data_IF_351432038827
#
_entry.id   IF_351432038827
#
_cell.length_a   1.000
_cell.length_b   1.000
_cell.length_c   1.000
_cell.angle_alpha   90.00
_cell.angle_beta   90.00
_cell.angle_gamma   90.00
#
_symmetry.space_group_name_H-M   'P 1'
#
loop_
_entity.id
_entity.type
_entity.pdbx_description
1 polymer ?
#
# COMPACT_ATOMS: atom_id res chain seq x y z
N UNK A 1 10.23 18.85 -17.32
CA UNK A 1 11.05 18.27 -16.00
C UNK A 1 12.14 18.48 -14.92
N UNK A 2 12.72 19.48 -15.31
CA UNK A 2 14.03 19.56 -14.22
C UNK A 2 13.77 20.95 -13.45
N UNK A 3 12.56 21.29 -13.48
CA UNK A 3 12.02 22.37 -12.63
C UNK A 3 10.82 21.34 -11.74
N UNK A 4 10.36 21.07 -12.44
CA UNK A 4 9.64 19.74 -11.16
C UNK A 4 10.13 19.11 -10.21
N UNK A 5 11.63 18.54 -10.29
CA UNK A 5 12.55 17.91 -9.89
C UNK A 5 13.07 18.91 -8.56
N UNK A 6 13.29 20.49 -9.16
CA UNK A 6 13.95 21.38 -8.10
C UNK A 6 12.79 21.80 -7.08
N UNK A 7 11.48 21.62 -7.38
CA UNK A 7 10.01 22.29 -6.32
C UNK A 7 10.18 21.05 -5.43
N UNK A 8 10.10 19.87 -6.08
CA UNK A 8 9.95 18.69 -4.85
C UNK A 8 10.70 18.51 -4.20
N UNK A 9 12.20 18.13 -4.53
CA UNK A 9 13.47 18.25 -3.61
C UNK A 9 13.46 19.48 -2.45
N UNK A 10 12.71 21.06 -2.66
CA UNK A 10 12.48 21.77 -1.85
C UNK A 10 10.93 21.52 -0.55
N UNK A 11 10.23 20.84 -0.98
CA UNK A 11 9.19 20.55 -0.20
C UNK A 11 8.65 19.01 0.25
N UNK A 12 10.09 18.10 0.30
CA UNK A 12 10.68 17.13 0.96
C UNK A 12 11.68 17.74 1.69
N UNK A 13 12.15 18.88 2.29
CA UNK A 13 12.93 19.49 2.89
C UNK A 13 13.15 18.74 4.10
N UNK A 14 14.05 17.74 4.87
CA UNK A 14 14.36 17.20 6.01
C UNK A 14 14.84 18.45 6.91
N UNK A 15 14.15 19.32 7.72
CA UNK A 15 15.09 20.79 7.70
C UNK A 15 15.34 21.50 6.82
N UNK A 16 16.59 21.64 6.86
CA UNK A 16 17.83 22.49 5.91
C UNK A 16 18.63 21.65 5.39
N UNK A 17 18.69 20.59 5.08
CA UNK A 17 19.00 19.83 3.93
C UNK A 17 18.40 19.40 3.01
N UNK A 18 18.95 19.27 2.07
CA UNK A 18 18.09 18.90 0.56
C UNK A 18 18.24 17.11 0.87
N UNK A 19 17.25 16.36 0.45
CA UNK A 19 17.29 14.83 0.35
C UNK A 19 18.55 13.93 -0.59
N UNK A 20 19.27 13.87 0.24
CA UNK A 20 20.59 12.98 -0.43
C UNK A 20 20.85 11.94 -0.10
N UNK A 21 19.88 10.72 -0.90
CA UNK A 21 20.10 9.58 -0.99
C UNK A 21 21.08 9.02 0.11
N UNK A 22 22.37 9.86 -0.58
CA UNK A 22 23.92 9.48 -0.19
C UNK A 22 24.00 9.85 1.52
N UNK A 23 23.75 10.67 1.87
CA UNK A 23 23.75 11.09 3.59
C UNK A 23 22.92 9.66 4.58
N UNK A 24 22.14 9.35 3.60
CA UNK A 24 21.31 8.09 4.39
C UNK A 24 21.75 6.54 4.08
N UNK A 25 22.27 6.35 3.10
CA UNK A 25 22.78 4.82 2.47
C UNK A 25 24.82 4.96 2.70
N UNK A 26 24.74 4.33 4.33
CA UNK A 26 25.83 3.99 4.60
C UNK A 26 26.52 2.68 4.38
N UNK A 27 25.42 2.30 4.08
CA UNK A 27 25.43 0.25 3.55
C UNK A 27 24.39 -0.29 2.69
N UNK A 28 24.59 -1.37 2.36
CA UNK A 28 23.75 -2.11 1.52
C UNK A 28 22.05 -2.50 1.95
N UNK A 29 22.30 -2.09 3.44
CA UNK A 29 20.96 -3.04 4.18
C UNK A 29 20.28 -1.33 4.04
N UNK A 30 20.67 -0.08 4.53
CA UNK A 30 20.58 1.05 4.43
C UNK A 30 19.66 1.31 2.57
N UNK A 31 20.22 1.15 1.48
CA UNK A 31 19.98 0.90 0.22
C UNK A 31 18.01 0.13 0.16
N UNK A 32 17.89 -1.44 0.86
CA UNK A 32 17.43 -2.21 0.53
C UNK A 32 16.26 -1.69 1.56
N UNK A 33 16.88 -0.66 2.57
CA UNK A 33 15.29 -0.56 3.62
C UNK A 33 15.03 0.79 2.73
N UNK A 34 15.66 1.92 2.11
CA UNK A 34 14.77 3.10 1.33
C UNK A 34 14.13 2.37 0.22
N UNK A 35 15.08 1.12 -0.82
CA UNK A 35 13.92 1.24 -1.57
C UNK A 35 12.77 0.49 -0.93
N UNK A 36 12.44 -0.23 -0.29
CA UNK A 36 11.04 -0.67 0.30
C UNK A 36 10.55 0.05 0.66
N UNK A 37 11.03 1.01 1.98
CA UNK A 37 10.23 2.31 2.15
C UNK A 37 9.87 2.76 1.45
N UNK A 38 10.17 3.18 -0.04
CA UNK A 38 9.65 4.58 -0.87
C UNK A 38 9.10 3.55 -1.50
N UNK A 39 8.84 1.91 -1.69
CA UNK A 39 8.19 1.34 -2.65
C UNK A 39 8.60 1.30 -4.11
N UNK A 40 10.20 1.00 -4.10
CA UNK A 40 10.74 1.55 -5.41
C UNK A 40 10.85 2.38 -6.39
N UNK A 41 10.87 3.50 -5.19
CA UNK A 41 10.72 4.87 -5.49
C UNK A 41 9.26 6.00 -5.96
N UNK A 42 8.75 5.13 -5.74
CA UNK A 42 7.01 5.40 -5.94
C UNK A 42 6.40 6.90 -4.97
N UNK A 43 6.99 6.53 -3.73
CA UNK A 43 6.80 7.26 -2.38
C UNK A 43 7.76 8.77 -2.87
N UNK A 44 8.50 8.49 -3.54
CA UNK A 44 9.30 9.80 -4.10
C UNK A 44 8.56 10.78 -5.12
N UNK A 45 7.30 10.39 -5.92
CA UNK A 45 6.60 11.30 -6.97
C UNK A 45 5.98 11.88 -6.06
N UNK A 46 5.96 13.09 -6.65
CA UNK A 46 4.94 14.54 -6.29
C UNK A 46 3.44 14.92 -5.76
N UNK A 47 3.25 15.38 -5.27
CA UNK A 47 1.73 15.85 -4.42
C UNK A 47 0.79 14.72 -3.43
N UNK A 48 1.06 13.48 -4.24
CA UNK A 48 0.70 12.57 -3.13
C UNK A 48 1.36 10.99 -3.15
N UNK A 49 2.95 11.30 -2.62
CA UNK A 49 3.20 9.91 -2.11
C UNK A 49 2.58 8.88 -2.26
N UNK A 50 1.72 8.90 -1.34
CA UNK A 50 0.93 7.59 -0.95
C UNK A 50 -0.21 7.20 -1.88
N UNK A 51 -0.79 7.88 -2.68
CA UNK A 51 -0.66 7.63 -3.82
C UNK A 51 -0.60 6.79 -4.65
N UNK A 52 0.86 7.34 -5.03
CA UNK A 52 1.67 6.62 -6.11
C UNK A 52 2.23 5.31 -5.11
N UNK A 53 2.19 5.01 -4.18
CA UNK A 53 2.79 4.26 -3.77
C UNK A 53 1.31 2.95 -3.72
N UNK A 54 0.17 3.75 -3.46
CA UNK A 54 -0.79 2.52 -3.28
C UNK A 54 -1.14 2.10 -5.29
N UNK A 55 -0.98 2.75 -6.33
CA UNK A 55 -0.80 2.51 -6.98
C UNK A 55 0.38 1.56 -7.69
N UNK A 56 1.53 1.75 -7.12
CA UNK A 56 2.54 0.95 -7.76
C UNK A 56 2.37 -0.15 -6.80
N UNK A 57 1.57 -0.50 -5.51
CA UNK A 57 1.41 -2.06 -5.27
C UNK A 57 0.51 -2.81 -6.13
N UNK A 58 -0.32 -2.23 -6.85
CA UNK A 58 -1.47 -2.80 -8.03
C UNK A 58 -0.89 -3.83 -8.78
N UNK A 59 -0.08 -3.38 -9.81
CA UNK A 59 1.42 -4.47 -10.41
C UNK A 59 1.45 -6.01 -10.02
N UNK A 60 2.04 -5.63 -8.05
CA UNK A 60 2.53 -6.74 -7.29
C UNK A 60 1.37 -7.76 -6.56
N UNK A 61 0.31 -6.98 -6.29
CA UNK A 61 -0.58 -7.82 -5.91
C UNK A 61 -1.66 -8.30 -7.15
N UNK A 62 -1.23 -8.54 -8.16
CA UNK A 62 -1.89 -8.79 -9.29
C UNK A 62 -1.11 -10.03 -9.22
N UNK A 63 0.44 -9.88 -9.75
CA UNK A 63 1.16 -10.72 -10.07
C UNK A 63 0.99 -12.19 -9.24
N UNK A 64 1.18 -11.67 -7.81
CA UNK A 64 1.27 -12.67 -6.97
C UNK A 64 -0.24 -13.37 -6.88
N UNK A 65 -1.49 -12.78 -7.18
CA UNK A 65 -2.67 -13.33 -6.93
C UNK A 65 -2.88 -14.03 -8.44
N UNK A 66 -2.18 -14.05 -9.40
CA UNK A 66 -2.57 -14.52 -10.82
C UNK A 66 -1.47 -15.42 -11.01
N UNK A 67 -0.34 -15.60 -10.00
CA UNK A 67 0.50 -16.42 -10.38
C UNK A 67 0.97 -17.73 -9.40
N UNK A 68 0.46 -17.29 -8.27
CA UNK A 68 1.00 -18.12 -7.15
C UNK A 68 -0.89 -18.57 -7.20
N UNK A 69 -0.60 -18.53 -5.13
CA UNK A 69 -1.96 -19.43 -4.66
C UNK A 69 -2.53 -17.89 -3.42
N UNK A 70 -3.60 -17.90 -3.21
CA UNK A 70 -4.02 -17.02 -2.21
C UNK A 70 -3.41 -17.26 -0.79
N UNK A 71 -2.79 -18.28 0.06
CA UNK A 71 -2.39 -18.14 1.27
C UNK A 71 -0.98 -17.77 0.56
N UNK A 72 -0.32 -17.53 -0.51
CA UNK A 72 1.23 -17.11 -0.95
C UNK A 72 0.98 -15.33 -1.06
N UNK A 73 -0.29 -14.97 -1.49
CA UNK A 73 -0.86 -13.74 -1.26
C UNK A 73 -0.66 -12.97 0.02
N UNK A 74 -1.69 -13.69 0.99
CA UNK A 74 -1.41 -13.28 2.44
C UNK A 74 0.09 -13.49 2.85
N UNK A 75 0.87 -14.57 2.84
CA UNK A 75 1.77 -14.56 3.44
C UNK A 75 2.55 -13.42 2.86
N UNK A 76 2.99 -13.02 1.39
CA UNK A 76 3.34 -11.97 1.44
C UNK A 76 3.44 -10.43 2.03
N UNK A 77 2.15 -10.02 1.83
CA UNK A 77 1.50 -8.95 3.15
C UNK A 77 1.91 -9.41 4.38
N UNK A 78 1.92 -10.44 5.02
CA UNK A 78 1.99 -10.56 6.53
C UNK A 78 3.55 -10.22 6.58
N UNK A 79 4.30 -11.01 5.39
CA UNK A 79 5.98 -10.70 5.55
C UNK A 79 6.37 -8.84 5.24
N UNK A 80 5.46 -8.20 4.53
CA UNK A 80 5.76 -7.29 3.91
C UNK A 80 5.73 -6.22 5.06
N UNK A 81 4.57 -6.52 5.80
CA UNK A 81 4.08 -5.92 6.96
C UNK A 81 5.12 -5.72 8.32
N UNK A 82 5.42 -6.89 8.56
CA UNK A 82 6.43 -7.09 9.51
C UNK A 82 7.64 -6.36 9.14
N UNK A 83 8.20 -6.50 7.81
CA UNK A 83 9.37 -5.60 7.36
C UNK A 83 9.11 -4.40 7.33
N UNK A 84 8.04 -3.72 7.04
CA UNK A 84 7.50 -2.29 7.12
C UNK A 84 7.68 -2.01 7.87
N UNK A 85 7.29 -2.29 9.47
CA UNK A 85 7.67 -2.12 10.75
C UNK A 85 9.19 -1.70 11.42
N UNK A 86 9.70 -2.40 10.70
CA UNK A 86 11.04 -2.30 11.07
C UNK A 86 12.17 -1.29 9.92
N UNK A 87 11.66 -1.31 8.80
CA UNK A 87 11.85 -0.52 8.06
C UNK A 87 11.35 1.37 8.30
N UNK A 88 10.21 1.07 8.59
CA UNK A 88 9.76 2.76 8.95
C UNK A 88 10.38 3.53 9.90
N UNK A 89 10.31 2.30 11.25
CA UNK A 89 11.03 2.42 12.60
C UNK A 89 12.56 2.77 12.09
N UNK A 90 13.15 2.67 11.61
CA UNK A 90 15.05 2.52 10.84
C UNK A 90 15.07 4.26 10.09
N UNK A 91 13.77 4.06 9.35
CA UNK A 91 13.84 5.21 8.57
C UNK A 91 13.75 6.88 9.34
N UNK A 92 12.57 6.56 10.09
CA UNK A 92 12.27 7.42 10.85
C UNK A 92 13.65 8.57 11.72
N UNK A 93 14.27 7.05 12.54
CA UNK A 93 15.09 7.28 13.22
C UNK A 93 15.86 8.28 12.80
N UNK A 94 16.86 7.55 11.66
CA UNK A 94 17.42 8.13 10.83
C UNK A 94 17.15 10.02 10.08
N UNK A 95 16.15 9.89 9.56
CA UNK A 95 15.18 10.86 9.09
C UNK A 95 14.99 12.09 10.18
N UNK A 96 15.07 11.78 11.52
CA UNK A 96 14.62 12.55 12.98
C UNK A 96 13.19 13.31 12.10
N UNK A 97 12.22 12.50 11.83
CA UNK A 97 11.32 13.29 10.97
C UNK A 97 10.32 12.00 11.33
N UNK A 98 9.15 11.94 12.98
CA UNK A 98 7.90 11.46 12.54
C UNK A 98 7.22 11.37 11.35
N UNK A 99 7.01 9.95 11.16
CA UNK A 99 6.04 9.71 9.69
C UNK A 99 6.42 10.21 8.22
N UNK A 100 7.76 10.23 7.77
CA UNK A 100 8.32 11.11 6.74
C UNK A 100 7.38 10.68 5.86
N UNK A 101 6.15 11.29 5.35
CA UNK A 101 5.35 10.59 3.58
C UNK A 101 5.80 10.49 2.62
N UNK A 102 7.31 9.98 2.61
CA UNK A 102 8.11 9.34 1.24
C UNK A 102 8.11 7.85 1.86
N UNK A 103 7.99 7.25 3.33
CA UNK A 103 7.67 6.02 3.27
C UNK A 103 6.70 5.86 3.06
N UNK A 104 5.85 4.86 1.96
CA UNK A 104 4.63 4.49 1.50
C UNK A 104 4.25 2.92 1.47
N UNK A 105 5.32 2.11 2.16
CA UNK A 105 5.17 0.72 2.35
C UNK A 105 3.79 0.22 3.20
N UNK A 106 3.59 1.23 4.42
CA UNK A 106 1.94 1.52 5.31
C UNK A 106 1.20 1.24 3.82
N UNK A 107 1.05 2.34 2.49
CA UNK A 107 -0.30 2.32 1.98
C UNK A 107 -0.23 1.14 0.64
N UNK A 108 0.79 0.74 0.51
CA UNK A 108 1.43 -0.60 -0.36
C UNK A 108 0.45 -2.47 0.25
N UNK A 109 0.65 -2.10 1.71
CA UNK A 109 0.34 -3.30 2.79
C UNK A 109 -1.13 -2.82 2.80
N UNK A 110 -1.64 -1.60 2.87
CA UNK A 110 -2.82 -1.45 3.48
C UNK A 110 -3.97 -1.93 2.06
N UNK A 111 -3.33 -1.25 0.74
CA UNK A 111 -3.83 -1.72 -0.39
C UNK A 111 -3.64 -3.23 -1.05
N UNK A 112 -2.58 -3.97 -0.60
CA UNK A 112 -2.82 -5.64 -0.69
C UNK A 112 -3.74 -5.82 0.13
N UNK A 113 -3.88 -5.58 1.28
CA UNK A 113 -5.23 -5.78 1.86
C UNK A 113 -6.41 -5.38 1.67
N UNK A 114 -6.51 -4.54 0.67
CA UNK A 114 -8.17 -4.06 0.21
C UNK A 114 -8.49 -5.27 -0.66
N UNK A 115 -7.06 -5.89 -1.29
CA UNK A 115 -7.08 -6.33 -2.66
C UNK A 115 -7.13 -8.22 -2.20
N UNK A 116 -7.55 -8.51 -1.25
CA UNK A 116 -7.47 -10.04 -0.54
C UNK A 116 -8.29 -10.80 -1.17
N UNK A 117 -9.73 -10.33 -1.66
CA UNK A 117 -10.53 -10.89 -2.65
C UNK A 117 -10.02 -11.48 -3.91
N UNK A 118 -9.24 -10.64 -4.69
CA UNK A 118 -8.20 -10.24 -5.76
C UNK A 118 -8.09 -12.32 -6.06
N UNK A 119 -7.41 -12.62 -5.35
CA UNK A 119 -6.95 -14.42 -6.19
C UNK A 119 -7.48 -15.47 -5.95
N UNK A 120 -9.10 -14.76 -5.16
CA UNK A 120 -10.46 -16.01 -5.21
C UNK A 120 -11.39 -15.88 -6.43
N UNK A 121 -11.27 -14.29 -6.58
CA UNK A 121 -12.06 -13.90 -7.77
C UNK A 121 -11.33 -14.48 -8.83
N UNK A 122 -10.56 -14.37 -9.23
CA UNK A 122 -9.78 -15.07 -10.20
C UNK A 122 -9.39 -16.57 -10.11
N UNK A 123 -9.65 -17.34 -9.41
CA UNK A 123 -9.51 -18.97 -8.94
C UNK A 123 -11.19 -19.19 -9.47
N UNK A 124 -12.19 -18.16 -9.11
CA UNK A 124 -13.82 -18.53 -8.69
C UNK A 124 -14.64 -18.74 -10.51
N UNK A 125 -13.73 -17.31 -11.01
CA UNK A 125 -14.53 -16.67 -12.18
C UNK A 125 -13.35 -17.81 -13.70
N UNK A 126 -14.38 -17.61 -14.55
CA UNK A 126 -13.71 -18.18 -15.81
C UNK A 126 -12.64 -17.37 -16.91
N UNK A 127 -11.94 -17.60 -16.84
CA UNK A 127 -10.38 -17.12 -17.33
C UNK A 127 -11.06 -15.65 -18.42
N UNK A 128 -11.95 -16.31 -19.00
CA UNK A 128 -12.68 -15.08 -20.09
C UNK A 128 -13.18 -14.47 -19.24
N UNK A 129 -13.93 -13.94 -18.51
CA UNK A 129 -14.79 -13.18 -17.83
C UNK A 129 -13.89 -12.54 -16.99
N UNK A 130 -12.79 -12.70 -16.77
CA UNK A 130 -11.99 -12.34 -15.35
C UNK A 130 -11.58 -11.04 -15.88
N UNK A 131 -11.14 -10.77 -17.02
CA UNK A 131 -10.37 -8.80 -17.00
C UNK A 131 -11.59 -7.80 -16.59
N UNK A 132 -13.30 -8.44 -16.84
CA UNK A 132 -14.05 -7.65 -16.62
C UNK A 132 -14.38 -7.01 -15.35
N UNK A 133 -14.64 -8.13 -14.88
CA UNK A 133 -14.47 -7.66 -13.14
C UNK A 133 -13.16 -7.23 -12.21
N UNK A 134 -12.13 -7.36 -12.41
CA UNK A 134 -10.40 -6.98 -12.59
C UNK A 134 -10.70 -5.43 -12.33
N UNK A 135 -10.88 -4.95 -13.40
CA UNK A 135 -11.19 -3.30 -13.28
C UNK A 135 -11.70 -2.71 -11.78
N UNK A 136 -12.85 -3.44 -12.06
CA UNK A 136 -13.95 -2.71 -10.84
C UNK A 136 -13.25 -2.87 -9.54
N UNK A 137 -12.75 -4.64 -9.50
CA UNK A 137 -12.28 -4.77 -8.40
C UNK A 137 -11.25 -3.80 -7.71
N UNK A 138 -10.41 -3.63 -8.82
CA UNK A 138 -9.33 -2.96 -8.47
C UNK A 138 -9.40 -1.33 -8.14
N UNK A 139 -10.42 -0.82 -9.15
CA UNK A 139 -10.97 0.44 -8.59
C UNK A 139 -11.16 0.14 -7.45
N UNK A 140 -12.64 -0.61 -6.91
CA UNK A 140 -13.21 -0.17 -5.50
C UNK A 140 -12.59 -0.49 -4.39
N UNK A 141 -11.02 -0.84 -4.54
CA UNK A 141 -9.81 -1.23 -3.66
C UNK A 141 -9.10 -0.33 -3.74
N UNK A 142 -8.98 0.02 -4.64
CA UNK A 142 -8.33 1.57 -4.68
C UNK A 142 -8.94 2.61 -3.85
N UNK A 143 -10.46 2.99 -4.30
CA UNK A 143 -11.11 4.08 -4.22
C UNK A 143 -11.37 3.88 -2.51
N UNK A 144 -11.92 2.96 -2.27
CA UNK A 144 -12.46 2.44 -0.88
C UNK A 144 -11.13 2.75 0.26
N UNK A 145 -10.06 1.82 -0.11
CA UNK A 145 -8.74 2.29 0.46
C UNK A 145 -8.51 3.56 0.73
N UNK A 146 -8.34 4.63 -0.20
CA UNK A 146 -7.91 5.61 -0.15
C UNK A 146 -9.17 6.71 0.63
N UNK A 147 -10.11 6.49 0.73
CA UNK A 147 -11.16 6.83 1.05
C UNK A 147 -10.84 6.74 2.93
N UNK A 148 -10.76 5.34 3.40
CA UNK A 148 -10.47 5.10 4.67
C UNK A 148 -9.39 5.51 5.00
N UNK A 149 -7.90 5.61 4.29
CA UNK A 149 -6.65 6.32 4.67
C UNK A 149 -6.78 7.35 4.99
N UNK A 150 -7.23 8.10 4.34
CA UNK A 150 -7.43 10.13 4.47
C UNK A 150 -8.29 10.02 5.37
N UNK A 151 -9.74 9.70 5.69
CA UNK A 151 -10.58 10.28 6.61
C UNK A 151 -10.47 9.65 7.85
N UNK A 152 -9.67 8.55 8.19
CA UNK A 152 -9.14 7.86 9.69
C UNK A 152 -10.70 7.47 10.27
N UNK A 153 -11.57 6.60 9.89
CA UNK A 153 -12.29 6.52 10.85
C UNK A 153 -11.80 5.74 12.71
N UNK A 154 -12.92 5.91 13.12
CA UNK A 154 -12.36 5.66 14.54
C UNK A 154 -12.38 3.91 13.94
N UNK A 155 -11.72 2.41 14.58
CA UNK A 155 -10.58 2.93 15.70
C UNK A 155 -8.86 3.45 15.20
N UNK A 156 -8.73 4.20 13.82
CA UNK A 156 -7.80 4.78 12.86
C UNK A 156 -7.38 5.43 13.98
N UNK A 157 -7.69 6.52 14.08
CA UNK A 157 -7.07 8.03 14.39
C UNK A 157 -6.53 7.72 16.43
N UNK A 158 -7.17 7.06 16.40
CA UNK A 158 -7.23 6.30 18.33
C UNK A 158 -5.43 5.62 18.36
N UNK A 159 -5.70 4.65 17.58
CA UNK A 159 -4.37 3.72 17.19
C UNK A 159 -3.05 4.72 16.97
N UNK A 160 -3.19 5.47 15.74
CA UNK A 160 -2.25 6.48 15.15
C UNK A 160 -1.51 7.45 16.35
N UNK A 161 -2.49 7.67 17.38
CA UNK A 161 -1.93 8.50 18.38
C UNK A 161 -1.76 7.58 19.90
N UNK A 162 -1.95 6.68 20.19
CA UNK A 162 -1.31 5.64 21.02
C UNK A 162 -0.25 4.74 20.87
N UNK A 163 0.23 4.67 19.71
CA UNK A 163 1.06 3.67 18.93
C UNK A 163 1.93 4.28 18.33
N UNK A 164 3.39 4.60 19.00
CA UNK A 164 4.04 5.36 18.37
C UNK A 164 5.42 4.32 17.63
N UNK A 165 5.72 5.08 16.67
CA UNK A 165 6.85 4.62 15.55
C UNK A 165 6.13 3.23 14.31
N UNK A 166 7.09 3.16 13.76
CA UNK A 166 6.60 2.14 12.53
C UNK A 166 5.65 1.16 13.18
N UNK A 167 5.07 0.73 14.27
CA UNK A 167 3.92 0.10 13.95
C UNK A 167 2.56 0.68 14.04
N UNK A 168 2.85 1.68 14.80
CA UNK A 168 1.73 3.14 14.32
C UNK A 168 1.31 3.39 12.98
N UNK A 169 2.85 3.26 12.52
CA UNK A 169 2.40 4.02 10.72
C UNK A 169 2.02 3.15 10.18
N UNK A 170 2.56 1.52 10.47
CA UNK A 170 2.41 0.24 9.33
C UNK A 170 0.49 -0.01 9.76
N UNK A 171 0.20 0.07 11.04
CA UNK A 171 -0.94 -0.56 11.46
C UNK A 171 -2.41 0.15 11.07
N UNK A 172 -2.82 1.75 10.81
CA UNK A 172 -3.04 2.69 10.50
C UNK A 172 -3.60 2.70 9.28
N UNK A 173 -2.69 2.21 8.08
CA UNK A 173 -3.02 1.72 6.17
C UNK A 173 -3.63 0.27 6.73
N UNK A 174 -3.10 -0.88 7.24
CA UNK A 174 -3.90 -1.97 7.69
C UNK A 174 -5.26 -1.83 7.85
N UNK A 175 -5.53 -1.29 8.92
CA UNK A 175 -6.62 -0.97 9.27
C UNK A 175 -7.73 -0.49 7.81
N UNK A 176 -7.20 0.84 7.72
CA UNK A 176 -7.79 1.47 6.50
C UNK A 176 -8.22 0.37 5.13
N UNK A 177 -7.05 -0.43 4.76
CA UNK A 177 -6.70 -1.67 4.21
C UNK A 177 -8.06 -3.01 4.50
N UNK A 178 -8.48 -3.28 6.05
CA UNK A 178 -9.61 -3.73 6.45
C UNK A 178 -11.04 -3.73 6.31
N UNK A 179 -11.49 -1.82 6.46
CA UNK A 179 -12.20 -1.57 5.90
C UNK A 179 -12.52 -1.69 4.31
N UNK A 180 -11.82 -1.13 3.73
CA UNK A 180 -11.63 -1.48 2.24
C UNK A 180 -11.94 -2.98 1.75
N UNK A 181 -11.50 -4.13 2.39
CA UNK A 181 -11.53 -5.41 2.06
C UNK A 181 -13.00 -5.58 2.59
N UNK A 182 -13.56 -5.02 3.73
CA UNK A 182 -15.01 -5.22 3.90
C UNK A 182 -15.76 -5.16 2.79
N UNK A 183 -15.76 -3.89 1.91
CA UNK A 183 -16.44 -3.73 0.74
C UNK A 183 -15.58 -4.41 -0.57
N UNK A 184 -14.71 -4.29 -0.75
CA UNK A 184 -14.58 -5.56 -2.07
C UNK A 184 -14.60 -6.79 -2.15
N UNK A 185 -14.92 -7.47 -0.84
CA UNK A 185 -15.23 -8.73 -0.49
C UNK A 185 -16.83 -8.84 -0.38
N UNK A 186 -17.89 -8.20 0.28
CA UNK A 186 -19.48 -7.68 -0.55
C UNK A 186 -19.20 -7.34 -1.74
N UNK A 187 -18.66 -6.67 -2.80
CA UNK A 187 -18.42 -6.15 -3.84
C UNK A 187 -18.15 -7.92 -4.70
N UNK A 188 -17.07 -8.55 -4.39
CA UNK A 188 -16.62 -10.37 -5.47
C UNK A 188 -17.68 -10.87 -4.63
N UNK A 189 -18.80 -11.17 -3.58
CA UNK A 189 -19.50 -11.56 -3.47
C UNK A 189 -20.56 -11.50 -3.92
N UNK A 190 -21.24 -10.39 -4.27
CA UNK A 190 -22.38 -10.20 -5.22
C UNK A 190 -22.17 -10.43 -6.35
N UNK A 191 -20.90 -10.25 -7.07
CA UNK A 191 -20.54 -10.94 -8.45
C UNK A 191 -21.02 -12.23 -8.61
N UNK A 192 -20.09 -13.25 -7.75
CA UNK A 192 -20.35 -14.54 -7.66
C UNK A 192 -22.02 -14.62 -7.04
N UNK A 193 -22.24 -14.39 -6.81
CA UNK A 193 -24.28 -14.62 -6.43
C UNK A 193 -24.36 -14.30 -7.83
N UNK A 194 -24.46 -13.22 -8.35
CA UNK A 194 -25.54 -12.81 -9.83
C UNK A 194 -24.82 -14.16 -10.67
N UNK A 195 -23.64 -14.02 -10.68
CA UNK A 195 -23.01 -15.29 -11.92
C UNK A 195 -23.75 -16.64 -11.64
N UNK A 196 -24.20 -16.89 -10.69
CA UNK A 196 -24.60 -18.15 -9.96
C UNK A 196 -26.01 -18.20 -10.02
N UNK A 197 -26.59 -17.34 -10.41
CA UNK A 197 -27.99 -17.25 -10.65
C UNK A 197 -28.38 -17.14 -11.96
N UNK A 198 -27.70 -16.60 -12.86
CA UNK A 198 -28.38 -15.96 -14.36
C UNK A 198 -27.46 -17.40 -15.19
N UNK A 199 -27.08 -18.48 -14.79
CA UNK A 199 -26.03 -19.80 -15.73
C UNK A 199 -27.46 -20.74 -14.87
N UNK A 200 -28.25 -20.55 -14.73
CA UNK A 200 -29.91 -21.33 -15.17
C UNK A 200 -29.99 -20.77 -16.67
#
# INVERSE_FOLDING_TARGET
>A
MQRFIKTWRKSQKIGNTPLSIHHYMKNKRDCIRWIVATWFGSGLLPKAPGTWGSLAAIPFAYMISVYTVPYVFISATVALFLFGIGVSNSIEKSARKKDPGFIVVDEVVGQWVALFPLPFLYKCINQDSFPYFLISLIATAFITFRIFDIWKPWPIRHLEQSIPGGLGIMLDDVIAGFYALIITSAFTAGILFIRNTLVF
#
